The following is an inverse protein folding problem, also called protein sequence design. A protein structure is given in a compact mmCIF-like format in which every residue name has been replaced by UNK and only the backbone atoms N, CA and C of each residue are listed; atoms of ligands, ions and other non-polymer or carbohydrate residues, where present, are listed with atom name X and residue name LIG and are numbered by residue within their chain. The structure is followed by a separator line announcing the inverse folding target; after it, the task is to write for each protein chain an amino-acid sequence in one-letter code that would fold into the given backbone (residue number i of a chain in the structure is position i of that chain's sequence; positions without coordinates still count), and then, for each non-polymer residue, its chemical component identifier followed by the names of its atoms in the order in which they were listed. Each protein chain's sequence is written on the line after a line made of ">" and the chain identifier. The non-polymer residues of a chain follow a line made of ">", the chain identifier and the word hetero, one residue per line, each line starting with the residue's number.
data_IF_356064431598
#
_entry.id   IF_356064431598
#
_cell.length_a   1.000
_cell.length_b   1.000
_cell.length_c   1.000
_cell.angle_alpha   90.00
_cell.angle_beta   90.00
_cell.angle_gamma   90.00
#
_symmetry.space_group_name_H-M   'P 1'
#
loop_
_entity.id
_entity.type
_entity.pdbx_description
1 polymer ?
#
# COMPACT_ATOMS: atom_id res chain seq x y z
N UNK A 1 25.44 -37.19 9.75
CA UNK A 1 24.17 -37.80 9.32
C UNK A 1 24.75 -38.68 8.15
N UNK A 2 24.16 -39.87 8.33
CA UNK A 2 24.33 -41.19 7.84
C UNK A 2 23.95 -41.31 6.02
N UNK A 3 24.92 -41.28 5.60
CA UNK A 3 23.79 -41.32 3.97
C UNK A 3 22.54 -41.88 3.52
N UNK A 4 21.95 -43.04 4.35
CA UNK A 4 21.20 -43.52 4.08
C UNK A 4 19.65 -42.71 5.04
N UNK A 5 20.14 -41.81 5.51
CA UNK A 5 19.45 -40.82 6.05
C UNK A 5 19.30 -39.47 5.46
N UNK A 6 20.00 -39.17 4.81
CA UNK A 6 19.82 -38.02 3.73
C UNK A 6 19.25 -38.49 2.55
N UNK A 7 19.62 -39.59 2.02
CA UNK A 7 18.89 -39.97 0.87
C UNK A 7 17.43 -40.28 1.33
N UNK A 8 17.08 -40.44 2.48
CA UNK A 8 15.31 -40.25 2.88
C UNK A 8 14.87 -39.26 2.51
N UNK A 9 15.49 -38.06 3.19
CA UNK A 9 15.26 -36.85 3.30
C UNK A 9 15.18 -36.16 2.04
N UNK A 10 16.06 -36.20 1.03
CA UNK A 10 16.13 -35.95 -0.22
C UNK A 10 15.47 -35.97 -1.24
N UNK A 11 14.03 -37.29 -0.50
CA UNK A 11 12.83 -37.35 -1.47
C UNK A 11 11.95 -36.54 -1.54
N UNK A 12 11.81 -36.41 -2.83
CA UNK A 12 10.49 -35.18 -2.97
C UNK A 12 9.31 -35.73 -3.74
N UNK A 13 8.16 -35.37 -3.61
CA UNK A 13 7.04 -35.71 -3.97
C UNK A 13 6.61 -34.45 -5.02
N UNK A 14 6.41 -35.04 -5.89
CA UNK A 14 5.99 -33.89 -7.58
C UNK A 14 4.42 -34.25 -7.75
N UNK A 15 3.90 -33.35 -8.10
CA UNK A 15 2.83 -32.82 -8.87
C UNK A 15 2.86 -32.20 -10.06
N UNK A 16 1.78 -32.56 -10.76
CA UNK A 16 1.81 -31.94 -12.44
C UNK A 16 0.23 -31.51 -12.27
N UNK A 17 0.14 -30.21 -12.29
CA UNK A 17 -1.32 -29.25 -12.40
C UNK A 17 -0.96 -28.11 -13.74
N UNK A 18 -2.31 -28.26 -14.33
CA UNK A 18 -2.26 -27.15 -15.39
C UNK A 18 -2.74 -25.75 -14.69
N UNK A 19 -2.11 -24.85 -15.46
CA UNK A 19 -3.29 -23.00 -14.82
C UNK A 19 -2.98 -22.44 -16.00
N UNK A 20 -4.09 -21.78 -16.00
CA UNK A 20 -4.11 -20.70 -16.82
C UNK A 20 -3.23 -19.54 -16.46
N UNK A 21 -2.17 -18.50 -17.02
CA UNK A 21 -1.62 -18.06 -17.31
C UNK A 21 -1.78 -16.62 -16.74
N UNK A 22 -3.26 -16.04 -16.97
CA UNK A 22 -3.77 -14.99 -16.41
C UNK A 22 -4.00 -14.73 -14.84
N UNK A 23 -4.18 -16.02 -14.18
CA UNK A 23 -4.07 -16.52 -12.97
C UNK A 23 -2.94 -16.30 -12.26
N UNK A 24 -1.90 -16.62 -12.48
CA UNK A 24 -0.39 -16.77 -12.39
C UNK A 24 0.35 -15.68 -11.87
N UNK A 25 0.70 -15.11 -10.63
CA UNK A 25 1.24 -13.81 -10.26
C UNK A 25 2.68 -14.18 -10.32
N UNK A 26 3.66 -13.05 -11.24
CA UNK A 26 4.95 -13.45 -11.30
C UNK A 26 5.62 -13.40 -9.77
N UNK A 27 6.59 -15.06 -9.35
CA UNK A 27 7.18 -14.74 -8.36
C UNK A 27 8.30 -14.85 -8.48
N UNK A 28 8.93 -13.85 -7.43
CA UNK A 28 10.96 -13.65 -7.69
C UNK A 28 11.95 -14.21 -7.79
N UNK A 29 11.03 -15.94 -7.42
CA UNK A 29 11.97 -16.86 -8.09
C UNK A 29 12.09 -17.43 -9.02
N UNK A 30 13.02 -17.46 -9.84
CA UNK A 30 13.36 -18.24 -11.10
C UNK A 30 13.58 -19.39 -10.57
N UNK A 31 13.49 -20.81 -11.22
CA UNK A 31 13.58 -22.37 -11.10
C UNK A 31 14.35 -22.43 -12.05
N UNK A 32 15.28 -22.50 -12.24
CA UNK A 32 16.06 -23.27 -13.71
C UNK A 32 16.84 -24.61 -14.11
N UNK A 33 15.05 -25.21 -13.95
CA UNK A 33 15.37 -27.22 -14.37
C UNK A 33 14.55 -27.13 -15.67
N UNK A 34 15.64 -27.47 -16.35
CA UNK A 34 15.52 -27.92 -17.95
C UNK A 34 14.02 -29.44 -17.95
N UNK A 35 12.95 -29.11 -18.42
CA UNK A 35 12.04 -29.90 -18.51
C UNK A 35 11.77 -30.38 -19.90
N UNK A 36 11.57 -31.86 -20.21
CA UNK A 36 11.25 -31.93 -21.38
C UNK A 36 9.90 -31.64 -21.42
N UNK A 37 9.64 -30.98 -22.40
CA UNK A 37 8.26 -30.25 -23.05
C UNK A 37 7.68 -31.36 -23.84
N UNK A 38 8.68 -32.15 -24.58
CA UNK A 38 7.37 -33.58 -24.74
C UNK A 38 7.11 -34.25 -23.79
N UNK A 39 7.60 -34.19 -22.75
CA UNK A 39 6.63 -35.26 -21.88
C UNK A 39 6.07 -34.49 -20.81
N UNK A 40 6.05 -33.69 -20.58
CA UNK A 40 5.30 -32.44 -19.33
C UNK A 40 5.09 -31.47 -20.30
N UNK A 41 3.58 -32.04 -21.21
CA UNK A 41 2.89 -31.33 -21.52
C UNK A 41 0.91 -30.90 -21.17
N UNK A 42 0.53 -30.05 -21.95
CA UNK A 42 -1.13 -30.16 -21.47
C UNK A 42 -2.18 -31.44 -21.69
N UNK A 43 -1.20 -32.27 -22.85
CA UNK A 43 -2.04 -33.64 -22.84
C UNK A 43 -1.76 -34.92 -22.23
N UNK A 44 -0.97 -34.71 -21.22
CA UNK A 44 -0.86 -35.55 -20.18
C UNK A 44 -1.52 -35.79 -19.10
N UNK A 45 -2.68 -34.72 -19.35
CA UNK A 45 -4.06 -34.62 -18.21
C UNK A 45 -4.59 -35.88 -18.96
N UNK A 46 -5.22 -36.22 -20.17
CA UNK A 46 -5.47 -37.34 -20.66
C UNK A 46 -5.66 -38.62 -20.61
N UNK A 47 -4.25 -38.96 -20.17
CA UNK A 47 -4.21 -40.51 -19.69
C UNK A 47 -3.18 -40.21 -18.19
N UNK A 48 -4.19 -41.19 -17.59
CA UNK A 48 -3.50 -41.23 -16.00
C UNK A 48 -2.24 -41.95 -16.31
N UNK A 49 -1.67 -43.05 -17.30
CA UNK A 49 -0.84 -43.54 -17.74
C UNK A 49 0.67 -42.05 -18.00
N UNK A 50 0.18 -41.10 -18.48
CA UNK A 50 0.72 -40.57 -19.11
C UNK A 50 1.32 -39.07 -18.33
N UNK A 51 0.55 -39.03 -17.25
CA UNK A 51 0.29 -38.10 -16.04
C UNK A 51 1.32 -38.90 -15.05
N UNK A 52 1.52 -40.23 -14.47
CA UNK A 52 2.46 -40.77 -13.94
C UNK A 52 3.76 -40.78 -14.75
N UNK A 53 4.31 -40.96 -15.84
CA UNK A 53 5.11 -40.98 -16.57
C UNK A 53 6.04 -39.24 -15.99
N UNK A 54 5.52 -38.02 -16.24
CA UNK A 54 5.37 -36.83 -16.24
C UNK A 54 5.92 -36.75 -14.54
N UNK A 55 5.30 -37.41 -13.71
CA UNK A 55 5.44 -36.89 -12.65
C UNK A 55 6.98 -37.81 -12.07
N UNK A 56 6.81 -38.59 -12.54
CA UNK A 56 8.00 -39.62 -12.48
C UNK A 56 9.69 -39.01 -12.82
N UNK A 57 9.39 -38.48 -13.94
CA UNK A 57 10.40 -37.51 -14.47
C UNK A 57 10.68 -36.41 -13.71
N UNK A 58 9.05 -35.62 -13.71
CA UNK A 58 9.96 -33.95 -13.13
C UNK A 58 10.22 -34.66 -11.42
N UNK A 59 10.19 -36.27 -11.02
CA UNK A 59 10.44 -36.10 -9.78
C UNK A 59 12.08 -36.61 -9.54
N UNK A 60 12.43 -37.29 -10.45
CA UNK A 60 13.82 -37.64 -10.76
C UNK A 60 14.90 -36.29 -11.17
N UNK A 61 14.40 -35.58 -11.87
CA UNK A 61 14.99 -33.97 -12.23
C UNK A 61 15.20 -33.55 -10.90
N UNK A 62 14.08 -33.14 -10.03
CA UNK A 62 14.00 -32.40 -8.63
C UNK A 62 15.19 -33.25 -7.58
N UNK A 63 15.38 -34.62 -7.56
CA UNK A 63 16.00 -35.60 -6.62
C UNK A 63 17.81 -34.85 -7.46
N UNK A 64 17.92 -35.49 -8.58
CA UNK A 64 19.37 -35.42 -8.94
C UNK A 64 19.92 -33.54 -9.22
N UNK A 65 18.89 -32.53 -8.91
CA UNK A 65 19.87 -31.07 -9.10
C UNK A 65 19.83 -31.08 -7.33
N UNK A 66 19.00 -31.76 -6.32
CA UNK A 66 18.94 -31.33 -5.27
C UNK A 66 19.29 -32.72 -3.94
N UNK A 67 20.61 -33.29 -4.54
CA UNK A 67 21.12 -34.39 -3.33
C UNK A 67 21.62 -33.27 -2.17
N UNK A 68 20.95 -33.38 -1.44
CA UNK A 68 21.37 -32.63 0.54
C UNK A 68 22.77 -32.90 0.69
N UNK A 69 23.43 -33.71 0.10
CA UNK A 69 24.99 -33.89 0.30
C UNK A 69 26.02 -32.41 -0.48
N UNK A 70 25.08 -31.92 -1.26
CA UNK A 70 25.74 -30.62 -1.83
C UNK A 70 25.78 -29.38 -1.29
N UNK A 71 25.27 -29.31 -0.19
CA UNK A 71 24.93 -27.84 0.34
C UNK A 71 26.13 -28.07 1.83
N UNK A 72 26.39 -28.73 2.35
CA UNK A 72 27.86 -28.77 3.43
C UNK A 72 28.90 -29.48 2.98
N UNK A 73 29.97 -29.10 2.85
CA UNK A 73 31.00 -30.15 2.98
C UNK A 73 31.29 -30.09 4.49
N UNK A 74 30.71 -30.53 5.26
CA UNK A 74 30.80 -30.65 6.81
C UNK A 74 30.68 -32.20 7.05
N UNK A 75 32.13 -32.34 7.13
CA UNK A 75 32.76 -34.06 7.36
C UNK A 75 32.37 -35.11 7.15
N UNK A 76 32.87 -35.76 6.19
CA UNK A 76 33.09 -37.35 5.87
C UNK A 76 34.83 -37.17 5.09
N UNK A 77 35.74 -37.10 6.36
CA UNK A 77 37.17 -37.74 6.15
C UNK A 77 36.85 -39.26 7.02
N UNK A 78 36.37 -40.15 6.29
CA UNK A 78 36.79 -41.49 7.23
C UNK A 78 38.30 -41.68 7.03
N UNK A 79 39.27 -42.30 7.85
CA UNK A 79 40.69 -42.18 7.77
C UNK A 79 41.03 -43.66 6.97
N UNK A 80 41.55 -43.89 6.10
CA UNK A 80 42.02 -44.72 5.60
C UNK A 80 43.22 -44.10 5.25
N UNK A 81 44.61 -45.25 5.12
CA UNK A 81 46.09 -44.25 4.97
C UNK A 81 46.13 -44.36 3.78
N UNK A 82 45.96 -43.31 2.62
CA UNK A 82 46.60 -42.83 0.95
C UNK A 82 47.45 -42.36 1.42
N UNK A 83 49.07 -43.05 0.44
CA UNK A 83 49.72 -42.26 0.32
C UNK A 83 50.16 -40.67 0.64
N UNK A 84 51.48 -40.31 1.13
CA UNK A 84 51.59 -38.84 0.90
C UNK A 84 51.95 -38.25 -0.66
N UNK A 85 51.97 -38.73 -1.42
CA UNK A 85 51.76 -38.15 -2.93
C UNK A 85 50.32 -37.82 -3.39
N UNK A 86 49.62 -38.36 -2.92
CA UNK A 86 48.22 -37.47 -3.48
C UNK A 86 47.81 -36.33 -2.48
N UNK A 87 47.66 -36.44 -1.18
CA UNK A 87 47.32 -34.92 -0.41
C UNK A 87 48.25 -33.64 -1.21
N UNK A 88 49.22 -33.56 -1.68
CA UNK A 88 49.99 -32.27 -2.39
C UNK A 88 49.15 -32.38 -3.43
N UNK A 89 48.53 -33.20 -4.43
CA UNK A 89 48.08 -32.07 -5.53
C UNK A 89 46.70 -32.20 -5.48
N UNK A 90 45.91 -32.66 -4.27
CA UNK A 90 44.83 -32.10 -3.84
C UNK A 90 44.45 -30.49 -3.48
N UNK A 91 45.78 -30.45 -2.03
CA UNK A 91 46.11 -29.35 -1.64
C UNK A 91 46.45 -28.26 -2.93
N UNK A 92 47.17 -28.84 -3.62
CA UNK A 92 47.85 -27.22 -4.99
C UNK A 92 46.64 -27.06 -5.97
N UNK A 93 45.36 -27.99 -6.19
CA UNK A 93 44.26 -28.28 -6.85
C UNK A 93 43.60 -26.67 -6.26
N UNK A 94 43.23 -27.07 -5.05
CA UNK A 94 42.17 -25.77 -3.96
C UNK A 94 42.95 -25.49 -3.84
N UNK A 95 44.17 -24.80 -3.68
CA UNK A 95 45.01 -23.51 -4.15
C UNK A 95 44.53 -22.65 -5.13
N UNK A 96 45.16 -23.38 -6.23
CA UNK A 96 44.71 -22.80 -7.51
C UNK A 96 43.61 -22.04 -7.75
N UNK A 97 42.24 -23.07 -7.21
CA UNK A 97 40.79 -22.87 -7.45
C UNK A 97 40.56 -21.66 -6.34
N UNK A 98 40.96 -21.66 -5.51
CA UNK A 98 40.94 -20.16 -4.54
C UNK A 98 41.54 -18.58 -4.63
N UNK A 99 43.16 -19.20 -5.26
CA UNK A 99 43.80 -18.01 -6.10
C UNK A 99 42.81 -17.48 -7.48
N UNK A 100 42.79 -17.96 -8.34
CA UNK A 100 41.46 -17.67 -9.37
C UNK A 100 39.97 -17.18 -8.82
N UNK A 101 39.48 -17.28 -7.89
CA UNK A 101 38.62 -16.92 -7.05
C UNK A 101 39.26 -15.61 -6.44
N UNK A 102 40.07 -15.21 -6.26
CA UNK A 102 40.53 -13.91 -5.58
C UNK A 102 40.79 -13.01 -6.53
N UNK A 103 41.46 -13.23 -7.82
CA UNK A 103 41.60 -12.96 -8.81
C UNK A 103 40.51 -12.02 -9.63
N UNK A 104 39.71 -13.22 -9.43
CA UNK A 104 38.11 -12.35 -10.16
C UNK A 104 37.53 -11.83 -9.28
N UNK A 105 37.24 -11.79 -8.18
CA UNK A 105 36.43 -10.72 -7.32
C UNK A 105 37.46 -9.35 -7.16
N UNK A 106 39.10 -9.24 -6.86
CA UNK A 106 39.70 -8.43 -7.60
C UNK A 106 39.43 -7.60 -8.45
N UNK A 107 39.12 -8.30 -9.58
CA UNK A 107 38.74 -7.62 -10.76
C UNK A 107 37.44 -6.83 -11.12
N UNK A 108 36.32 -7.68 -10.20
CA UNK A 108 35.35 -7.00 -9.72
C UNK A 108 35.38 -5.77 -9.32
N UNK A 109 35.91 -5.99 -8.18
CA UNK A 109 36.09 -4.80 -7.10
C UNK A 109 36.52 -3.57 -8.00
N UNK A 110 37.24 -4.16 -8.52
CA UNK A 110 38.12 -2.51 -9.16
C UNK A 110 37.21 -2.53 -10.47
N UNK A 111 36.33 -2.89 -11.14
CA UNK A 111 35.71 -2.60 -12.16
C UNK A 111 34.12 -1.74 -11.36
N UNK A 112 33.65 -2.32 -10.24
CA UNK A 112 32.45 -1.69 -9.57
C UNK A 112 33.31 -0.09 -8.90
N UNK A 113 34.36 -0.17 -8.65
CA UNK A 113 35.24 1.32 -8.03
C UNK A 113 35.31 2.34 -9.57
N UNK A 114 35.58 1.63 -10.34
CA UNK A 114 35.54 2.52 -11.80
C UNK A 114 33.97 3.46 -12.15
N UNK A 115 33.23 2.34 -11.91
CA UNK A 115 31.74 2.49 -11.94
C UNK A 115 30.96 4.05 -10.97
N UNK A 116 31.51 3.43 -10.21
CA UNK A 116 31.66 4.87 -8.93
C UNK A 116 32.65 6.42 -9.19
N UNK A 117 33.50 6.07 -10.42
CA UNK A 117 34.21 7.35 -10.59
C UNK A 117 33.75 8.11 -11.97
N UNK A 118 32.64 7.68 -12.39
CA UNK A 118 32.01 8.40 -13.67
C UNK A 118 31.11 9.52 -12.65
N UNK A 119 32.00 10.71 -13.28
CA UNK A 119 31.35 12.31 -12.52
C UNK A 119 29.88 12.49 -12.81
N UNK A 120 28.88 11.59 -12.32
CA UNK A 120 28.00 12.03 -12.34
C UNK A 120 28.11 14.28 -11.56
N UNK A 121 27.53 15.26 -12.76
CA UNK A 121 27.79 16.69 -12.27
C UNK A 121 26.95 16.69 -10.90
N UNK A 122 27.54 17.73 -9.94
CA UNK A 122 26.49 18.08 -9.04
C UNK A 122 26.60 19.01 -8.88
N UNK A 123 25.05 20.21 -8.79
CA UNK A 123 25.65 21.22 -8.09
C UNK A 123 25.14 20.76 -6.80
N UNK A 124 25.76 20.75 -6.03
CA UNK A 124 25.91 21.08 -4.46
C UNK A 124 24.68 21.69 -4.00
N UNK A 125 23.90 20.86 -3.33
CA UNK A 125 22.88 21.42 -2.19
C UNK A 125 22.21 20.14 -1.47
N UNK A 126 22.73 19.55 -0.04
CA UNK A 126 21.09 19.02 0.26
C UNK A 126 20.95 17.46 0.52
N UNK A 127 21.02 16.61 1.47
CA UNK A 127 20.70 16.10 2.39
C UNK A 127 20.88 14.96 3.13
N UNK A 128 21.19 14.69 4.53
CA UNK A 128 22.01 13.76 4.76
C UNK A 128 21.03 12.82 5.50
N UNK A 129 19.79 12.04 5.15
CA UNK A 129 18.88 11.00 5.69
C UNK A 129 18.84 9.73 4.34
N UNK A 130 18.67 8.53 4.59
CA UNK A 130 17.69 7.67 3.99
C UNK A 130 16.07 7.60 4.42
N UNK A 131 15.08 8.51 3.50
CA UNK A 131 13.78 8.91 3.46
C UNK A 131 13.20 7.08 3.92
N UNK A 132 12.46 7.13 4.63
CA UNK A 132 10.88 5.88 4.78
C UNK A 132 10.80 5.42 3.58
N UNK A 133 10.40 4.68 3.22
CA UNK A 133 9.84 3.73 2.09
C UNK A 133 8.18 3.60 2.74
N UNK A 134 7.35 4.72 3.04
CA UNK A 134 6.34 5.23 2.77
C UNK A 134 6.49 5.38 0.95
N UNK A 135 5.74 5.37 0.04
CA UNK A 135 5.90 6.31 -1.37
C UNK A 135 5.14 7.05 -1.15
N UNK A 136 6.02 8.13 -0.33
CA UNK A 136 5.10 9.95 -0.39
C UNK A 136 6.10 10.22 -1.51
N UNK A 137 5.06 10.48 -2.43
CA UNK A 137 6.02 11.06 -3.65
C UNK A 137 6.24 12.62 -3.36
N UNK A 138 7.37 13.28 -2.96
CA UNK A 138 7.56 14.30 -3.02
C UNK A 138 7.74 14.97 -4.19
N UNK A 139 7.18 15.58 -5.14
CA UNK A 139 7.48 16.40 -5.97
C UNK A 139 7.79 17.94 -5.83
N UNK A 140 9.25 18.02 -5.76
CA UNK A 140 9.78 19.46 -5.86
C UNK A 140 9.67 19.77 -7.27
N UNK A 141 9.31 21.16 -7.59
CA UNK A 141 8.99 21.36 -9.14
C UNK A 141 10.77 21.36 -9.66
N UNK A 142 10.96 20.88 -10.37
CA UNK A 142 11.69 21.07 -11.90
C UNK A 142 10.23 21.55 -12.93
N UNK A 143 10.26 22.82 -13.67
CA UNK A 143 8.85 22.57 -14.87
C UNK A 143 10.19 21.56 -16.33
N UNK A 144 9.05 21.10 -16.22
CA UNK A 144 8.80 20.48 -17.84
C UNK A 144 7.85 19.43 -17.89
N UNK A 145 6.45 19.29 -18.20
CA UNK A 145 5.92 18.33 -18.68
C UNK A 145 5.75 16.94 -18.26
N UNK A 146 4.47 16.42 -17.59
CA UNK A 146 4.07 15.48 -18.19
C UNK A 146 3.21 14.34 -17.12
N UNK A 147 1.96 15.15 -17.08
CA UNK A 147 0.63 14.52 -16.16
C UNK A 147 0.84 14.02 -14.77
N UNK A 148 0.43 15.33 -14.16
CA UNK A 148 0.02 15.19 -12.64
C UNK A 148 -0.32 13.84 -12.21
N UNK A 149 0.51 13.25 -11.05
CA UNK A 149 -0.44 12.51 -10.13
C UNK A 149 -1.23 13.12 -9.01
N UNK A 150 -2.16 12.77 -8.79
CA UNK A 150 -3.35 13.24 -8.07
C UNK A 150 -3.23 13.29 -6.48
N UNK A 151 -3.00 14.21 -5.82
CA UNK A 151 -3.04 14.46 -4.42
C UNK A 151 -3.43 13.41 -3.52
N UNK A 152 -3.25 12.69 -3.26
CA UNK A 152 -3.59 11.37 -2.32
C UNK A 152 -4.10 11.79 -0.93
N UNK A 153 -5.02 12.62 -0.92
CA UNK A 153 -5.93 12.96 0.40
C UNK A 153 -6.57 12.48 0.47
N UNK A 154 -6.64 10.87 1.03
CA UNK A 154 -7.34 10.08 1.32
C UNK A 154 -8.71 10.46 2.20
N UNK A 155 -9.87 9.69 1.97
CA UNK A 155 -11.23 10.61 2.60
C UNK A 155 -11.09 12.07 2.59
N UNK A 156 -11.39 12.48 1.76
CA UNK A 156 -11.96 13.88 1.57
C UNK A 156 -13.94 13.82 1.89
N UNK A 157 -13.67 14.67 2.73
CA UNK A 157 -15.19 14.99 2.92
C UNK A 157 -15.60 16.23 2.88
N UNK A 158 -16.16 16.70 2.03
CA UNK A 158 -16.33 18.49 1.96
C UNK A 158 -18.00 18.37 3.20
N UNK A 159 -18.31 18.91 3.91
CA UNK A 159 -19.37 19.24 4.50
C UNK A 159 -19.68 20.21 4.29
N UNK A 160 -20.84 20.40 3.65
CA UNK A 160 -21.99 22.01 3.23
C UNK A 160 -23.00 21.83 4.15
N UNK A 161 -23.16 22.84 4.59
CA UNK A 161 -24.28 23.73 6.10
C UNK A 161 -25.46 23.74 4.91
N UNK A 162 -26.64 23.25 5.49
CA UNK A 162 -27.91 23.07 4.22
C UNK A 162 -28.93 24.07 5.38
N UNK A 163 -29.29 25.07 4.91
CA UNK A 163 -30.49 26.02 5.37
C UNK A 163 -31.64 24.99 5.76
N UNK A 164 -32.13 25.16 6.85
CA UNK A 164 -33.90 24.21 6.48
C UNK A 164 -34.31 25.16 5.58
N UNK A 165 -35.58 24.16 4.96
CA UNK A 165 -36.67 24.32 3.60
C UNK A 165 -35.71 24.29 2.79
N UNK A 166 -35.01 23.29 2.32
CA UNK A 166 -34.24 22.96 1.14
C UNK A 166 -33.75 21.37 1.18
N UNK A 167 -33.54 20.80 0.08
CA UNK A 167 -32.51 19.37 -0.54
C UNK A 167 -31.98 19.61 -1.31
N UNK A 168 -31.29 18.24 -1.45
CA UNK A 168 -30.02 18.23 -2.35
C UNK A 168 -30.47 17.13 -3.16
N UNK A 169 -30.83 17.25 -4.41
CA UNK A 169 -30.86 15.70 -5.33
C UNK A 169 -29.84 15.70 -5.74
N UNK A 170 -29.46 14.44 -6.21
CA UNK A 170 -28.20 13.88 -6.90
C UNK A 170 -28.56 13.04 -8.03
N UNK A 171 -28.48 13.03 -9.06
CA UNK A 171 -28.56 12.53 -10.42
C UNK A 171 -27.43 11.54 -10.80
N UNK A 172 -28.10 10.35 -11.52
CA UNK A 172 -26.96 9.54 -12.30
C UNK A 172 -26.21 10.11 -13.37
N UNK A 173 -27.36 11.35 -14.40
CA UNK A 173 -26.64 11.40 -15.77
C UNK A 173 -26.41 13.52 -15.21
N UNK A 174 -25.26 13.71 -15.42
CA UNK A 174 -25.10 15.57 -15.03
C UNK A 174 -26.00 16.42 -16.07
N UNK A 175 -26.26 15.58 -17.31
CA UNK A 175 -27.29 16.48 -17.98
C UNK A 175 -28.63 16.89 -17.54
N UNK A 176 -28.90 16.12 -16.78
CA UNK A 176 -30.20 16.07 -15.76
C UNK A 176 -30.26 17.63 -14.91
N UNK A 177 -29.16 17.45 -14.35
CA UNK A 177 -28.96 18.62 -13.70
C UNK A 177 -28.56 19.78 -14.33
N UNK A 178 -27.38 19.67 -15.33
CA UNK A 178 -27.68 20.86 -15.83
C UNK A 178 -28.96 21.98 -16.77
N UNK A 179 -29.89 20.78 -17.06
CA UNK A 179 -31.12 21.18 -17.65
C UNK A 179 -32.40 21.65 -16.63
N UNK A 180 -32.23 21.06 -15.39
CA UNK A 180 -33.06 21.78 -14.17
C UNK A 180 -32.44 22.96 -13.94
N UNK A 181 -31.16 23.61 -13.89
CA UNK A 181 -30.43 24.82 -13.95
C UNK A 181 -30.92 25.83 -14.98
N UNK A 182 -31.40 25.39 -15.81
CA UNK A 182 -31.89 26.44 -16.57
C UNK A 182 -33.58 26.74 -16.53
N UNK A 183 -33.76 25.91 -15.86
CA UNK A 183 -35.47 26.37 -15.23
C UNK A 183 -35.24 26.55 -13.75
N UNK A 184 -34.78 27.97 -13.30
CA UNK A 184 -34.67 28.21 -11.90
C UNK A 184 -36.00 27.71 -10.78
N UNK A 185 -37.52 27.72 -11.14
CA UNK A 185 -38.39 27.72 -10.97
C UNK A 185 -38.84 26.53 -10.84
N UNK A 186 -39.66 25.78 -10.30
CA UNK A 186 -40.35 24.38 -10.26
C UNK A 186 -41.40 24.12 -9.21
N UNK A 187 -42.43 23.92 -10.35
CA UNK A 187 -43.82 24.16 -9.82
C UNK A 187 -44.09 22.42 -9.20
N UNK A 188 -44.41 22.14 -7.97
CA UNK A 188 -44.66 20.71 -7.83
C UNK A 188 -46.14 20.61 -7.40
N UNK A 189 -46.84 19.89 -8.31
CA UNK A 189 -48.19 19.52 -7.96
C UNK A 189 -48.39 18.71 -7.13
N UNK A 190 -48.77 19.00 -5.19
CA UNK A 190 -49.38 18.00 -4.80
C UNK A 190 -51.12 18.41 -4.77
N UNK A 191 -51.41 16.63 -4.32
CA UNK A 191 -53.09 16.35 -4.68
C UNK A 191 -53.91 17.65 -4.50
N UNK A 192 -53.88 18.09 -3.95
CA UNK A 192 -54.66 19.68 -3.63
C UNK A 192 -54.35 20.98 -3.93
N UNK A 193 -53.19 21.15 -3.77
CA UNK A 193 -52.50 22.28 -3.90
C UNK A 193 -51.08 22.66 -4.71
N UNK A 194 -50.24 23.39 -4.83
CA UNK A 194 -48.98 23.32 -5.23
C UNK A 194 -47.81 24.05 -4.73
N UNK A 195 -46.63 23.23 -4.88
CA UNK A 195 -45.16 23.69 -4.45
C UNK A 195 -44.96 24.87 -5.39
N UNK A 196 -44.04 25.94 -4.90
CA UNK A 196 -43.33 26.38 -5.99
C UNK A 196 -41.69 26.66 -5.20
N UNK A 197 -40.60 25.43 -5.76
CA UNK A 197 -39.42 25.61 -5.43
C UNK A 197 -38.49 26.28 -6.23
N UNK A 198 -37.41 26.86 -5.91
CA UNK A 198 -35.72 27.31 -6.57
C UNK A 198 -35.07 26.12 -6.95
N UNK A 199 -34.62 25.84 -7.97
CA UNK A 199 -33.17 25.41 -8.10
C UNK A 199 -32.07 26.05 -8.54
N UNK A 200 -30.83 26.13 -7.74
CA UNK A 200 -30.18 26.54 -7.68
C UNK A 200 -28.49 25.47 -7.68
N UNK A 201 -27.42 26.03 -8.95
CA UNK A 201 -26.49 25.36 -8.28
C UNK A 201 -25.68 25.14 -6.82
N UNK A 202 -25.04 23.66 -6.73
CA UNK A 202 -24.19 23.75 -5.59
C UNK A 202 -23.08 23.29 -6.01
N UNK A 203 -23.04 24.69 -5.26
CA UNK A 203 -21.29 24.96 -5.14
C UNK A 203 -20.63 24.30 -4.14
N UNK A 204 -19.73 23.28 -4.21
CA UNK A 204 -18.50 22.79 -3.08
C UNK A 204 -17.40 23.13 -3.23
N UNK A 205 -16.93 23.89 -2.14
CA UNK A 205 -15.44 24.05 -1.74
C UNK A 205 -14.76 22.97 -2.13
N UNK A 206 -13.82 23.17 -3.33
CA UNK A 206 -12.66 22.11 -3.58
C UNK A 206 -11.23 22.39 -3.35
N UNK A 207 -10.31 22.20 -2.34
CA UNK A 207 -8.99 22.09 -2.19
C UNK A 207 -8.17 22.32 -3.85
N UNK A 208 -7.56 23.09 -3.88
CA UNK A 208 -7.42 22.81 -5.34
C UNK A 208 -5.77 23.02 -5.37
N UNK A 209 -5.16 23.23 -4.32
CA UNK A 209 -3.35 23.22 -4.03
C UNK A 209 -4.15 23.37 -2.45
N UNK A 210 -2.85 22.44 -1.98
CA UNK A 210 -2.23 22.13 -0.50
C UNK A 210 -0.82 22.82 -0.27
N UNK A 211 -0.04 23.66 0.35
CA UNK A 211 1.53 24.04 0.41
C UNK A 211 1.37 23.24 2.03
N UNK A 212 2.33 22.08 1.87
CA UNK A 212 2.89 21.45 2.86
C UNK A 212 3.94 21.68 3.16
N UNK A 213 4.90 22.46 4.39
CA UNK A 213 6.11 22.05 4.96
C UNK A 213 5.93 21.18 5.61
N UNK A 214 7.45 19.74 5.56
CA UNK A 214 8.00 19.02 5.71
C UNK A 214 9.07 19.10 6.46
N UNK A 215 8.89 19.47 7.59
CA UNK A 215 10.26 19.56 8.76
C UNK A 215 10.55 17.98 8.97
N UNK A 216 11.62 18.16 9.58
CA UNK A 216 12.26 16.10 10.26
C UNK A 216 11.98 16.78 11.91
N UNK A 217 11.42 16.18 12.56
CA UNK A 217 11.12 16.17 14.12
C UNK A 217 12.48 15.11 14.80
N UNK A 218 13.50 16.09 15.90
CA UNK A 218 14.95 15.70 15.64
C UNK A 218 13.89 14.65 17.01
N UNK A 219 12.93 14.46 17.86
CA UNK A 219 12.60 14.13 18.72
C UNK A 219 11.53 13.05 18.93
N UNK A 220 11.12 12.89 17.59
CA UNK A 220 9.87 11.56 17.17
C UNK A 220 10.76 10.77 16.20
N UNK A 221 9.90 9.51 16.54
CA UNK A 221 10.09 8.25 14.98
C UNK A 221 8.77 7.87 14.68
N UNK A 222 9.20 6.70 13.42
CA UNK A 222 7.69 6.60 12.93
C UNK A 222 8.23 4.47 13.52
N UNK A 223 7.60 3.79 13.70
CA UNK A 223 7.76 2.97 14.07
C UNK A 223 6.66 2.14 12.66
N UNK A 224 6.90 1.07 12.20
CA UNK A 224 6.37 0.20 10.84
C UNK A 224 6.77 -0.98 10.66
N UNK A 225 5.89 -1.50 9.84
CA UNK A 225 6.29 -3.45 9.90
C UNK A 225 5.52 -4.47 10.71
N UNK A 226 4.12 -3.68 11.14
CA UNK A 226 3.22 -4.51 12.03
C UNK A 226 2.29 -5.69 11.01
N UNK A 227 2.55 -6.44 11.91
CA UNK A 227 1.73 -7.58 10.51
C UNK A 227 0.06 -7.54 11.04
N UNK A 228 -0.63 -7.56 9.81
CA UNK A 228 -2.14 -7.24 9.90
C UNK A 228 -2.99 -8.24 10.69
N UNK A 229 -2.36 -9.16 11.05
CA UNK A 229 -3.02 -10.96 11.77
C UNK A 229 -2.68 -10.48 13.55
N UNK A 230 -2.13 -9.15 13.76
CA UNK A 230 -1.52 -9.06 15.27
C UNK A 230 -2.62 -9.21 16.09
N UNK A 231 -2.98 -10.13 17.15
CA UNK A 231 -3.84 -9.75 18.09
C UNK A 231 -4.02 -8.67 19.02
N UNK A 232 -3.62 -8.15 19.22
CA UNK A 232 -2.93 -7.02 20.22
C UNK A 232 -4.10 -5.49 20.03
N UNK A 233 -4.96 -5.15 20.52
CA UNK A 233 -5.79 -3.84 21.17
C UNK A 233 -4.83 -2.67 20.41
N UNK A 234 -4.91 -1.70 19.70
CA UNK A 234 -4.38 -0.52 19.87
C UNK A 234 -3.42 0.11 21.02
N UNK A 235 -4.18 0.23 21.93
CA UNK A 235 -3.63 0.76 23.31
C UNK A 235 -2.63 -0.37 23.44
N UNK A 236 -2.90 -1.34 23.43
CA UNK A 236 -1.89 -2.79 23.62
C UNK A 236 -0.42 -2.71 22.98
N UNK A 237 -0.89 -2.52 21.68
CA UNK A 237 0.56 -1.81 21.03
C UNK A 237 1.26 -1.05 21.12
N UNK A 238 0.76 0.36 21.62
CA UNK A 238 1.14 1.35 22.12
C UNK A 238 1.73 1.24 23.32
N UNK A 239 1.60 0.37 24.18
CA UNK A 239 2.33 0.04 25.61
C UNK A 239 3.10 -0.71 25.21
N UNK A 240 2.93 -1.66 24.56
CA UNK A 240 4.15 -2.75 24.30
C UNK A 240 5.43 -1.85 24.00
N UNK A 241 4.92 -1.47 22.89
CA UNK A 241 6.41 -0.20 22.25
C UNK A 241 6.54 0.94 22.65
N UNK A 242 5.95 1.15 23.87
CA UNK A 242 6.68 2.13 24.96
C UNK A 242 7.60 1.60 25.93
N UNK A 243 7.08 0.44 26.37
CA UNK A 243 7.87 -0.38 27.26
C UNK A 243 9.18 -0.87 26.27
N UNK A 244 9.17 -1.21 25.37
CA UNK A 244 10.39 -1.78 24.76
C UNK A 244 10.95 -0.85 24.54
N UNK A 245 10.46 0.56 23.60
CA UNK A 245 11.40 1.33 23.44
C UNK A 245 11.88 2.87 24.85
N UNK A 246 10.99 2.63 25.41
CA UNK A 246 11.64 3.28 26.88
C UNK A 246 12.81 2.88 27.63
N UNK A 247 12.99 1.31 27.39
CA UNK A 247 14.37 0.76 27.62
C UNK A 247 15.80 1.40 27.30
N UNK A 248 16.35 1.76 28.16
CA UNK A 248 18.32 2.23 27.69
C UNK A 248 18.27 1.23 27.11
N UNK A 249 18.37 -0.23 27.25
CA UNK A 249 19.52 -1.68 26.84
C UNK A 249 18.98 -1.56 25.59
N UNK A 250 18.00 -1.09 24.73
CA UNK A 250 17.45 -1.14 23.56
C UNK A 250 17.85 -0.17 22.66
N UNK A 251 18.69 0.70 23.46
CA UNK A 251 18.89 2.07 22.71
C UNK A 251 17.60 3.37 22.81
N UNK A 252 16.96 2.97 23.65
CA UNK A 252 15.69 4.02 23.87
C UNK A 252 15.66 4.62 25.02
N UNK A 253 14.57 5.72 25.21
CA UNK A 253 14.39 6.53 26.48
C UNK A 253 12.82 6.90 27.25
N UNK A 254 13.13 8.16 27.29
CA UNK A 254 11.66 8.13 27.97
C UNK A 254 10.64 9.07 27.02
N UNK A 255 9.29 7.89 27.00
CA UNK A 255 8.71 8.25 25.83
C UNK A 255 7.28 9.39 26.27
N UNK A 256 7.65 10.78 25.90
CA UNK A 256 6.67 11.87 25.96
C UNK A 256 5.02 11.08 25.07
N UNK A 257 5.43 10.61 23.89
CA UNK A 257 4.04 11.24 23.24
C UNK A 257 3.97 9.19 22.53
N UNK A 258 2.68 9.17 21.99
CA UNK A 258 2.65 7.42 21.48
C UNK A 258 1.38 8.31 20.56
N UNK A 259 1.31 7.82 19.67
CA UNK A 259 0.13 7.67 18.83
C UNK A 259 -0.07 6.66 17.64
N UNK A 260 -1.05 6.28 16.92
CA UNK A 260 -1.10 5.10 16.30
C UNK A 260 -1.63 5.90 15.00
N UNK A 261 -1.10 6.05 14.05
CA UNK A 261 -0.89 6.44 12.28
C UNK A 261 -1.46 5.60 11.34
N UNK A 262 -1.89 5.62 10.21
CA UNK A 262 -2.66 4.69 9.78
C UNK A 262 -1.31 3.55 8.97
N UNK A 263 -1.63 2.37 9.95
CA UNK A 263 -0.91 1.58 10.19
C UNK A 263 0.83 1.54 10.70
N UNK A 264 0.91 2.50 11.59
CA UNK A 264 2.23 2.80 11.85
C UNK A 264 1.94 3.57 13.23
N UNK A 265 3.26 3.09 13.53
CA UNK A 265 3.15 4.56 15.61
C UNK A 265 4.18 5.45 15.35
N UNK A 266 3.73 6.66 15.53
CA UNK A 266 4.46 7.26 15.80
C UNK A 266 4.64 7.91 17.62
N UNK A 267 6.28 7.43 18.23
CA UNK A 267 6.57 7.72 18.98
C UNK A 267 7.20 8.64 19.28
N UNK A 268 7.19 9.78 20.77
CA UNK A 268 8.15 10.99 20.80
C UNK A 268 9.04 10.96 22.15
N UNK A 269 10.06 11.13 22.04
CA UNK A 269 11.09 11.14 23.04
C UNK A 269 11.53 12.23 23.91
N UNK A 270 11.68 12.21 25.20
CA UNK A 270 12.22 13.31 25.70
C UNK A 270 13.65 13.90 25.51
N UNK A 271 14.20 13.29 24.90
CA UNK A 271 15.73 13.06 24.13
C UNK A 271 15.93 13.21 23.02
N UNK A 272 16.46 14.14 21.75
CA UNK A 272 16.19 13.62 20.66
C UNK A 272 17.38 12.53 19.95
N UNK A 273 18.59 12.82 20.94
CA UNK A 273 19.67 11.73 21.33
C UNK A 273 18.93 10.58 20.43
N UNK A 274 18.37 10.12 21.75
CA UNK A 274 17.41 8.73 21.09
C UNK A 274 16.55 8.49 20.04
N UNK A 275 15.79 9.93 19.87
CA UNK A 275 15.44 9.34 18.24
C UNK A 275 16.41 9.05 17.50
N UNK A 276 17.29 10.16 17.22
CA UNK A 276 18.59 10.15 16.49
C UNK A 276 19.09 8.30 16.30
N UNK A 277 19.60 7.94 17.73
CA UNK A 277 20.00 6.40 17.77
C UNK A 277 18.99 5.20 17.05
N UNK A 278 17.92 5.52 17.79
CA UNK A 278 17.33 4.39 16.91
C UNK A 278 16.71 4.69 16.09
N UNK A 279 16.83 5.55 14.98
CA UNK A 279 16.85 6.09 13.84
C UNK A 279 18.19 5.07 12.77
N UNK A 280 18.86 5.55 13.66
CA UNK A 280 20.46 4.65 13.28
C UNK A 280 20.48 3.41 13.29
N UNK A 281 19.99 2.82 13.99
CA UNK A 281 19.71 1.02 14.82
C UNK A 281 18.73 0.48 13.18
N UNK A 282 18.14 1.06 13.42
CA UNK A 282 16.44 1.26 12.62
C UNK A 282 15.92 0.05 12.15
N UNK A 283 16.21 -1.38 12.80
CA UNK A 283 15.68 -2.79 12.58
C UNK A 283 15.72 -2.66 14.07
N UNK A 284 14.47 -3.22 14.53
CA UNK A 284 14.47 -4.29 15.60
C UNK A 284 13.48 -5.03 16.12
N UNK A 285 13.82 -6.16 16.99
CA UNK A 285 12.99 -7.61 17.37
C UNK A 285 12.10 -6.74 18.50
N UNK A 286 10.95 -6.64 18.11
CA UNK A 286 9.97 -6.25 19.17
C UNK A 286 9.09 -7.78 19.84
N UNK A 287 9.04 -7.91 20.83
CA UNK A 287 8.75 -9.35 21.39
C UNK A 287 6.83 -8.15 21.56
N UNK A 288 6.01 -8.44 20.40
CA UNK A 288 4.55 -8.72 20.40
C UNK A 288 3.69 -9.64 20.60
N UNK A 289 3.00 -9.92 21.64
CA UNK A 289 2.20 -11.27 21.84
C UNK A 289 3.33 -12.23 22.25
N UNK A 290 3.20 -13.01 21.69
CA UNK A 290 4.18 -14.75 21.83
C UNK A 290 5.39 -14.37 20.41
N UNK A 291 5.21 -13.53 19.73
CA UNK A 291 6.21 -13.34 18.83
C UNK A 291 7.03 -11.85 18.92
N UNK A 292 8.01 -12.47 18.02
CA UNK A 292 9.83 -11.63 18.04
C UNK A 292 8.96 -11.04 16.25
N UNK A 293 8.51 -9.36 16.61
CA UNK A 293 8.00 -9.36 15.30
C UNK A 293 9.19 -8.16 15.21
N UNK A 294 9.53 -8.26 13.45
CA UNK A 294 10.69 -7.23 13.37
C UNK A 294 9.79 -6.27 12.65
N UNK A 295 10.55 -4.93 13.46
CA UNK A 295 9.82 -3.58 13.34
C UNK A 295 11.11 -2.88 12.61
N UNK A 296 10.49 -1.59 11.99
CA UNK A 296 11.59 -0.69 11.85
C UNK A 296 10.77 0.82 11.95
N UNK A 297 12.14 1.13 12.17
CA UNK A 297 12.11 2.98 12.71
C UNK A 297 12.77 3.54 12.11
N UNK A 298 11.66 4.28 11.44
CA UNK A 298 12.56 6.08 10.52
C UNK A 298 12.14 7.36 11.28
N UNK A 299 12.47 8.42 10.58
CA UNK A 299 12.47 9.52 11.23
C UNK A 299 11.24 9.91 11.15
N UNK A 300 10.25 10.56 11.75
CA UNK A 300 9.82 11.26 11.64
C UNK A 300 9.79 12.55 10.78
N UNK A 301 8.67 12.93 10.18
CA UNK A 301 8.53 13.93 9.36
C UNK A 301 6.83 14.81 9.21
N UNK A 302 7.36 15.66 10.53
CA UNK A 302 5.85 16.41 10.50
C UNK A 302 5.52 17.39 9.00
N UNK A 303 4.36 17.15 8.88
CA UNK A 303 3.67 18.12 7.56
C UNK A 303 2.96 19.15 7.87
N UNK A 304 3.54 20.21 7.82
CA UNK A 304 2.02 21.37 8.10
C UNK A 304 2.30 22.54 7.03
N UNK A 305 0.38 22.39 6.91
CA UNK A 305 -0.41 22.86 5.90
C UNK A 305 0.05 24.44 6.36
N UNK A 306 0.71 24.53 5.00
CA UNK A 306 1.21 26.29 5.47
C UNK A 306 -0.25 27.25 4.56
N UNK A 307 -0.55 26.66 3.28
CA UNK A 307 -1.70 27.29 2.54
C UNK A 307 -2.25 26.65 2.18
N UNK A 308 -3.72 26.36 2.10
CA UNK A 308 -4.60 25.79 1.20
C UNK A 308 -5.57 26.79 0.31
N UNK A 309 -5.47 26.74 -1.17
CA UNK A 309 -6.49 27.89 -1.72
C UNK A 309 -7.22 26.73 -2.22
N UNK A 310 -8.87 26.68 -1.88
CA UNK A 310 -9.84 26.49 -1.86
C UNK A 310 -10.72 27.15 -2.95
N UNK A 311 -11.18 26.45 -4.14
CA UNK A 311 -11.96 27.29 -4.67
C UNK A 311 -13.51 26.75 -4.90
N UNK A 312 -14.25 27.25 -5.49
CA UNK A 312 -15.78 26.90 -5.08
C UNK A 312 -15.61 26.38 -6.92
N UNK A 313 -16.41 24.78 -7.05
CA UNK A 313 -16.66 24.54 -8.12
C UNK A 313 -18.38 23.84 -8.05
N UNK A 314 -19.09 23.91 -9.20
CA UNK A 314 -20.40 23.41 -9.02
C UNK A 314 -20.40 21.81 -9.16
N UNK A 315 -21.44 21.50 -8.38
CA UNK A 315 -21.15 19.37 -8.43
C UNK A 315 -21.74 19.36 -9.54
N UNK A 316 -21.62 18.97 -10.57
CA UNK A 316 -22.37 18.26 -11.92
C UNK A 316 -23.49 17.65 -11.75
N UNK A 317 -23.43 16.72 -10.96
CA UNK A 317 -24.63 15.66 -10.19
C UNK A 317 -25.60 15.93 -10.11
N UNK A 318 -25.24 17.58 -9.03
CA UNK A 318 -26.47 17.56 -7.87
C UNK A 318 -26.63 18.72 -7.52
N UNK A 319 -28.17 18.91 -7.33
CA UNK A 319 -28.36 20.24 -7.46
C UNK A 319 -29.51 21.05 -5.70
N UNK A 320 -29.04 22.22 -5.89
CA UNK A 320 -29.77 22.42 -4.63
C UNK A 320 -31.50 23.01 -4.74
N UNK A 321 -32.40 22.69 -3.97
CA UNK A 321 -33.43 22.77 -4.22
C UNK A 321 -33.78 23.64 -2.47
N UNK A 322 -34.15 24.64 -2.38
CA UNK A 322 -34.81 25.95 -1.59
C UNK A 322 -35.99 26.05 -1.78
N UNK A 323 -36.43 27.10 -1.13
CA UNK A 323 -38.05 27.66 -0.86
C UNK A 323 -38.95 26.43 -0.42
N UNK A 324 -38.62 25.73 0.39
CA UNK A 324 -39.45 24.05 0.45
C UNK A 324 -40.46 24.43 1.41
N UNK A 325 -41.24 25.13 1.67
CA UNK A 325 -42.50 24.88 2.90
C UNK A 325 -42.69 24.08 3.88
N UNK A 326 -42.58 24.56 5.10
CA UNK A 326 -43.09 23.39 6.08
C UNK A 326 -44.91 22.83 6.11
N UNK A 327 -45.15 22.36 5.19
CA UNK A 327 -46.90 21.95 5.09
C UNK A 327 -46.41 20.46 5.22
N UNK A 328 -45.31 19.54 4.84
CA UNK A 328 -45.64 18.35 4.83
C UNK A 328 -44.78 17.58 5.56
N UNK A 329 -44.86 16.58 6.25
CA UNK A 329 -43.80 15.75 6.94
C UNK A 329 -42.51 15.96 6.10
N UNK A 330 -41.62 14.67 6.82
CA UNK A 330 -40.15 15.00 6.18
C UNK A 330 -40.15 13.38 4.95
N UNK A 331 -40.98 12.57 5.44
CA UNK A 331 -41.34 11.12 4.04
C UNK A 331 -42.33 11.80 3.18
N UNK A 332 -43.23 12.16 3.38
CA UNK A 332 -44.15 12.65 2.26
C UNK A 332 -43.45 13.60 1.31
N UNK A 333 -42.78 14.66 1.80
CA UNK A 333 -41.66 15.64 1.08
C UNK A 333 -40.76 14.89 0.37
N UNK A 334 -40.08 13.97 0.72
CA UNK A 334 -38.74 12.99 0.38
C UNK A 334 -39.84 12.24 -0.61
N UNK A 335 -40.80 12.06 -1.08
CA UNK A 335 -41.21 10.75 -1.60
C UNK A 335 -41.55 11.56 -2.74
N UNK A 336 -42.93 12.91 -3.04
CA UNK A 336 -42.76 13.62 -3.76
C UNK A 336 -42.04 14.40 -4.55
N UNK A 337 -40.55 15.51 -3.78
CA UNK A 337 -40.02 15.69 -4.78
C UNK A 337 -39.24 14.41 -5.12
N UNK A 338 -38.98 13.03 -5.01
CA UNK A 338 -38.38 11.68 -5.52
C UNK A 338 -39.34 11.94 -6.50
N UNK A 339 -40.48 11.78 -6.67
CA UNK A 339 -41.01 11.69 -7.70
C UNK A 339 -41.03 12.99 -9.07
N UNK A 340 -41.12 13.87 -8.25
CA UNK A 340 -41.13 15.10 -9.10
C UNK A 340 -39.78 14.82 -10.05
N UNK A 341 -38.90 14.62 -9.32
CA UNK A 341 -37.19 15.05 -9.96
C UNK A 341 -36.88 13.86 -10.76
N UNK A 342 -38.09 12.17 -10.98
CA UNK A 342 -38.16 11.33 -11.62
C UNK A 342 -38.87 11.14 -13.02
N UNK A 343 -39.45 12.26 -12.82
CA UNK A 343 -40.09 12.61 -14.26
C UNK A 343 -39.14 13.65 -15.32
N UNK A 344 -39.39 12.92 -16.75
CA UNK A 344 -38.29 13.54 -17.84
C UNK A 344 -39.48 14.60 -18.34
N UNK A 345 -40.80 14.83 -18.34
CA UNK A 345 -41.41 15.58 -18.68
C UNK A 345 -41.43 16.83 -17.90
N UNK A 346 -40.43 16.84 -16.92
CA UNK A 346 -40.59 18.25 -15.99
C UNK A 346 -38.75 18.36 -15.90
N UNK A 347 -37.77 17.74 -16.50
CA UNK A 347 -36.53 17.66 -16.91
C UNK A 347 -35.86 16.75 -16.01
N UNK A 348 -36.57 16.32 -15.23
CA UNK A 348 -36.04 15.20 -14.24
C UNK A 348 -35.45 13.84 -14.78
N UNK A 349 -34.49 12.73 -14.21
CA UNK A 349 -33.79 11.86 -14.30
C UNK A 349 -34.24 10.84 -13.31
N UNK A 350 -33.04 9.80 -13.67
CA UNK A 350 -32.73 8.31 -12.44
C UNK A 350 -31.82 9.54 -11.15
N UNK A 351 -32.44 9.25 -10.09
CA UNK A 351 -32.13 10.03 -9.32
C UNK A 351 -31.45 8.84 -8.16
N UNK A 352 -29.89 9.30 -8.00
CA UNK A 352 -28.81 8.71 -7.25
C UNK A 352 -29.59 8.76 -5.50
N UNK A 353 -29.72 10.36 -5.34
CA UNK A 353 -29.79 10.39 -4.17
C UNK A 353 -30.69 11.27 -3.95
N UNK A 354 -31.40 11.65 -2.66
CA UNK A 354 -32.28 12.78 -2.08
C UNK A 354 -32.38 12.53 -0.72
N UNK A 355 -31.26 14.01 -0.19
CA UNK A 355 -31.54 14.56 1.23
C UNK A 355 -32.25 15.67 1.50
N UNK A 356 -33.48 15.86 2.23
CA UNK A 356 -34.09 17.10 2.64
C UNK A 356 -34.14 17.42 3.75
N UNK A 357 -33.79 18.71 4.10
CA UNK A 357 -33.83 19.35 5.69
C UNK A 357 -35.18 20.21 6.11
N UNK A 358 -36.48 19.85 6.49
CA UNK A 358 -37.07 20.65 6.82
C UNK A 358 -37.15 21.83 7.04
N UNK A 359 -38.23 22.56 7.14
CA UNK A 359 -38.02 23.68 7.80
C UNK A 359 -37.65 24.08 9.08
N UNK A 360 -37.28 24.93 10.10
CA UNK A 360 -37.06 24.89 10.84
C UNK A 360 -35.88 24.05 11.91
N UNK A 361 -35.00 23.44 11.01
CA UNK A 361 -34.32 22.23 11.00
C UNK A 361 -32.63 22.87 10.19
N UNK A 362 -31.51 22.35 10.70
CA UNK A 362 -30.17 22.60 10.37
C UNK A 362 -29.65 21.20 9.52
N UNK A 363 -28.89 20.71 8.60
CA UNK A 363 -29.09 19.83 7.93
C UNK A 363 -27.24 20.20 7.89
N UNK A 364 -26.56 18.72 7.33
CA UNK A 364 -24.95 18.95 6.94
C UNK A 364 -24.82 17.56 6.11
N UNK A 365 -25.11 18.27 4.72
CA UNK A 365 -24.52 17.31 3.66
C UNK A 365 -22.66 17.21 3.56
N UNK A 366 -22.74 15.57 3.54
CA UNK A 366 -21.64 15.55 3.36
C UNK A 366 -20.87 14.60 2.28
N UNK A 367 -20.12 15.22 1.48
CA UNK A 367 -19.87 14.85 0.17
C UNK A 367 -18.22 14.00 0.03
N UNK A 368 -18.17 12.88 -0.45
CA UNK A 368 -16.75 12.00 -0.92
C UNK A 368 -16.40 12.22 -1.84
N UNK A 369 -15.10 12.34 -2.09
CA UNK A 369 -14.98 11.84 -3.54
C UNK A 369 -15.33 11.21 -4.78
N UNK A 370 -15.98 10.19 -4.41
CA UNK A 370 -16.52 8.91 -4.96
C UNK A 370 -17.89 9.71 -5.94
N UNK A 371 -18.18 10.78 -5.21
CA UNK A 371 -19.78 11.26 -5.78
C UNK A 371 -19.74 12.87 -6.30
N UNK A 372 -18.27 13.37 -6.62
CA UNK A 372 -18.20 14.66 -7.30
C UNK A 372 -17.94 14.67 -8.46
#
# INVERSE_FOLDING_TARGET
>A
MGKKKIAKRSKIKSFVKVYNYNHLMPTRYSVDIPLDKTVVNKDVFRDPALKRKARREAKVKFEERWPLSARFPLSQVDPKPLGRAVKSACQQLVLCSLQEEQSRLKTKLQELQQQKRTPLISPKEEIPFPVPEVPLAFQGRIQQGRQVPKFLVSNLKICCPLPGGSAIVTFDDPKVADQLLQQKEHKIDIEECWLRVQIQPLELPVVTNIQVSSQPDSHRVLVSGFPSGLQLSEEELLDKLEIFFGKAKNGGGDVETREMLQGTVMLGFADEKVAQNLCQIGQFRVPLGRQQVPLRVSPYVSGEIQQAKIKFQQALHSVLVTNIPDILDAQELHDILAIHFQKPTRGGGEVEALSVVPSGQQGLAVFTSSSS
#
